data_IF_755871198129
#
_entry.id   IF_755871198129
#
_cell.length_a   1.000
_cell.length_b   1.000
_cell.length_c   1.000
_cell.angle_alpha   90.00
_cell.angle_beta   90.00
_cell.angle_gamma   90.00
#
_symmetry.space_group_name_H-M   'P 1'
#
loop_
_entity.id
_entity.type
_entity.pdbx_description
1 polymer ?
#
# COMPACT_ATOMS: atom_id res chain seq x y z
N UNK A 1 0.64 -21.17 14.02
CA UNK A 1 0.29 -20.24 12.83
C UNK A 1 0.52 -19.17 12.83
N UNK A 2 -1.01 -18.54 13.27
CA UNK A 2 -1.16 -16.96 13.69
C UNK A 2 -0.47 -17.27 15.44
N UNK A 3 -0.58 -15.66 15.53
CA UNK A 3 0.16 -15.14 17.20
C UNK A 3 -0.58 -14.07 16.96
N UNK A 4 -0.93 -13.58 18.62
CA UNK A 4 -0.95 -12.48 18.84
C UNK A 4 -2.73 -11.99 18.67
N UNK A 5 -3.73 -13.16 18.30
CA UNK A 5 -4.51 -12.80 17.80
C UNK A 5 -5.86 -11.78 18.90
N UNK A 6 -6.50 -10.53 17.95
CA UNK A 6 -7.10 -9.45 18.78
C UNK A 6 -8.39 -9.51 17.32
N UNK A 7 -9.22 -8.93 18.52
CA UNK A 7 -10.79 -8.84 17.72
C UNK A 7 -11.16 -7.97 18.01
N UNK A 8 -11.61 -6.69 17.17
CA UNK A 8 -12.04 -5.53 16.76
C UNK A 8 -13.43 -5.80 16.41
N UNK A 9 -14.24 -6.47 16.68
CA UNK A 9 -16.20 -6.99 16.72
C UNK A 9 -16.25 -6.87 14.74
N UNK A 10 -15.75 -5.80 14.17
CA UNK A 10 -15.85 -5.98 12.69
C UNK A 10 -14.85 -6.76 11.98
N UNK A 11 -13.36 -6.63 12.45
CA UNK A 11 -12.27 -7.43 11.76
C UNK A 11 -11.44 -8.38 12.97
N UNK A 12 -10.72 -9.46 12.26
CA UNK A 12 -9.40 -9.60 13.43
C UNK A 12 -8.16 -8.99 12.85
N UNK A 13 -7.28 -9.07 13.81
CA UNK A 13 -5.92 -8.77 13.75
C UNK A 13 -4.90 -9.96 13.96
N UNK A 14 -4.22 -10.67 13.19
CA UNK A 14 -3.18 -11.12 13.92
C UNK A 14 -1.73 -11.15 13.32
N UNK A 15 -0.48 -11.70 14.15
CA UNK A 15 0.66 -11.39 13.84
C UNK A 15 0.95 -12.84 13.19
N UNK A 16 1.55 -13.32 11.77
CA UNK A 16 1.91 -14.68 10.94
C UNK A 16 3.43 -14.70 11.48
N UNK A 17 3.61 -16.07 11.96
CA UNK A 17 5.17 -16.55 12.35
C UNK A 17 5.99 -16.13 11.23
N UNK A 18 7.27 -15.44 11.35
CA UNK A 18 8.27 -15.04 10.62
C UNK A 18 8.81 -16.16 9.82
N UNK A 19 8.52 -17.46 9.87
CA UNK A 19 8.63 -18.16 8.40
C UNK A 19 7.75 -18.22 7.29
N UNK A 20 6.62 -17.78 7.89
CA UNK A 20 5.49 -17.91 6.79
C UNK A 20 5.81 -16.51 6.04
N UNK A 21 5.75 -15.70 6.94
CA UNK A 21 6.24 -14.25 6.33
C UNK A 21 7.59 -14.22 4.87
N UNK A 22 8.36 -14.80 5.82
CA UNK A 22 9.64 -14.98 4.78
C UNK A 22 8.91 -15.75 3.20
N UNK A 23 8.33 -17.33 3.67
CA UNK A 23 7.93 -17.68 2.70
C UNK A 23 6.94 -16.71 1.80
N UNK A 24 5.84 -15.86 2.27
CA UNK A 24 4.94 -15.54 1.17
C UNK A 24 5.84 -13.91 0.55
N UNK A 25 6.88 -13.91 1.16
CA UNK A 25 8.16 -12.50 0.83
C UNK A 25 8.78 -13.88 -0.39
N UNK A 26 9.34 -15.00 -0.43
CA UNK A 26 10.21 -15.49 -1.57
C UNK A 26 8.96 -15.85 -2.41
N UNK A 27 7.79 -15.71 -2.59
CA UNK A 27 6.71 -16.40 -3.43
C UNK A 27 6.24 -15.02 -4.22
N UNK A 28 5.91 -14.13 -3.52
CA UNK A 28 6.08 -12.80 -4.16
C UNK A 28 7.31 -12.12 -4.70
N UNK A 29 8.25 -12.40 -5.08
CA UNK A 29 9.44 -12.13 -5.79
C UNK A 29 9.81 -10.47 -5.67
N UNK A 30 9.47 -9.95 -6.42
CA UNK A 30 9.71 -8.76 -6.63
C UNK A 30 8.95 -8.15 -7.44
N UNK A 31 7.44 -8.65 -7.33
CA UNK A 31 6.40 -7.93 -7.90
C UNK A 31 5.58 -7.24 -6.67
N UNK A 32 5.42 -7.12 -5.43
CA UNK A 32 5.72 -6.65 -4.33
C UNK A 32 6.17 -6.11 -3.55
N UNK A 33 6.11 -4.57 -3.07
CA UNK A 33 7.03 -3.89 -2.50
C UNK A 33 6.27 -3.18 -1.05
N UNK A 34 6.47 -3.41 0.17
CA UNK A 34 6.33 -2.73 1.02
C UNK A 34 7.65 -1.17 1.35
N UNK A 35 6.65 -0.34 1.67
CA UNK A 35 7.70 0.83 1.54
C UNK A 35 7.73 1.57 2.44
N UNK A 36 8.75 1.63 3.49
CA UNK A 36 9.33 2.06 4.57
C UNK A 36 10.20 3.31 4.39
N UNK A 37 10.22 3.84 5.22
CA UNK A 37 11.36 5.34 5.10
C UNK A 37 12.65 5.50 4.36
N UNK A 38 13.16 4.16 4.01
CA UNK A 38 14.31 4.08 3.43
C UNK A 38 14.11 4.16 1.74
N UNK A 39 12.74 4.25 1.57
CA UNK A 39 12.50 3.68 -0.24
C UNK A 39 11.92 4.86 -0.34
N UNK A 40 13.09 5.53 -1.46
CA UNK A 40 12.66 6.67 -2.11
C UNK A 40 12.14 6.25 -3.94
N UNK A 41 12.46 5.37 -3.89
CA UNK A 41 12.49 4.45 -5.63
C UNK A 41 11.61 3.00 -5.76
N UNK A 42 10.46 3.13 -6.63
CA UNK A 42 9.92 2.10 -7.04
C UNK A 42 10.31 1.67 -8.24
N UNK A 43 10.81 -0.08 -7.78
CA UNK A 43 11.27 -1.13 -8.88
C UNK A 43 10.49 -1.03 -10.08
N UNK A 44 11.01 -1.25 -11.12
CA UNK A 44 10.14 -1.58 -12.54
C UNK A 44 9.15 -2.54 -12.16
N UNK A 45 10.00 -3.41 -12.06
CA UNK A 45 8.50 -5.24 -11.81
C UNK A 45 7.86 -4.80 -10.54
N UNK A 46 7.75 -3.91 -10.23
CA UNK A 46 6.80 -3.65 -8.62
C UNK A 46 5.25 -3.74 -9.35
N UNK A 47 4.29 -4.29 -9.21
CA UNK A 47 2.96 -4.25 -9.43
C UNK A 47 2.05 -3.86 -7.90
N UNK A 48 2.59 -3.90 -7.25
CA UNK A 48 1.73 -4.06 -5.70
C UNK A 48 2.66 -3.19 -4.50
N UNK A 49 1.98 -2.25 -4.16
CA UNK A 49 2.76 -1.24 -3.35
C UNK A 49 1.84 -1.29 -1.71
N UNK A 50 2.58 -1.18 -0.79
CA UNK A 50 1.71 -1.41 0.43
C UNK A 50 2.75 -0.38 1.44
N UNK A 51 1.96 0.85 2.10
CA UNK A 51 2.99 2.02 3.11
C UNK A 51 2.74 1.10 4.56
N UNK A 52 3.73 1.43 5.05
CA UNK A 52 4.09 1.31 6.06
C UNK A 52 3.83 3.18 6.78
N UNK A 53 3.58 3.62 6.24
CA UNK A 53 2.70 4.97 6.65
C UNK A 53 1.79 5.83 5.38
N UNK A 54 0.97 6.38 5.59
CA UNK A 54 0.42 7.06 4.44
C UNK A 54 1.67 8.31 3.96
N UNK A 55 1.90 9.18 5.13
CA UNK A 55 2.87 9.81 4.37
C UNK A 55 3.87 9.77 3.72
N UNK A 56 4.11 8.81 3.82
CA UNK A 56 5.79 7.98 2.77
C UNK A 56 5.37 8.38 1.42
N UNK A 57 3.92 8.46 1.00
CA UNK A 57 3.40 8.23 -0.65
C UNK A 57 3.82 9.41 -1.29
N UNK A 58 4.07 10.59 -0.34
CA UNK A 58 4.66 11.76 -0.96
C UNK A 58 5.75 12.37 -1.16
N UNK A 59 6.41 11.04 -0.88
CA UNK A 59 7.94 11.47 -0.65
C UNK A 59 8.58 10.37 -1.97
N UNK A 60 7.54 9.47 -2.45
CA UNK A 60 7.97 8.76 -3.70
C UNK A 60 7.65 9.40 -4.84
N UNK A 61 9.45 8.91 -5.37
CA UNK A 61 9.72 9.34 -6.84
C UNK A 61 8.75 8.13 -7.82
N UNK A 62 7.65 8.54 -8.36
CA UNK A 62 6.58 7.61 -9.00
C UNK A 62 7.10 8.13 -10.23
N UNK A 63 7.76 6.84 -11.13
CA UNK A 63 8.01 7.11 -12.76
C UNK A 63 6.85 7.03 -13.27
N UNK A 64 6.52 7.54 -14.49
CA UNK A 64 5.14 7.73 -15.17
C UNK A 64 5.10 6.53 -16.04
N UNK A 65 5.67 5.43 -15.66
CA UNK A 65 5.70 4.13 -16.63
C UNK A 65 5.36 2.74 -15.57
N UNK A 66 4.83 2.96 -14.18
CA UNK A 66 4.93 2.20 -13.07
C UNK A 66 3.79 1.24 -13.68
N UNK A 67 3.74 -0.14 -13.93
CA UNK A 67 2.66 -0.93 -13.75
C UNK A 67 2.40 -1.22 -12.29
N UNK A 68 2.12 -0.46 -11.93
CA UNK A 68 1.39 -0.30 -10.47
C UNK A 68 -0.18 -1.05 -9.95
N UNK A 69 -0.52 -1.71 -9.77
CA UNK A 69 -2.00 -2.77 -10.22
C UNK A 69 -2.56 -2.62 -8.51
N UNK A 70 -1.76 -2.21 -8.07
CA UNK A 70 -2.42 -2.60 -6.19
C UNK A 70 -1.92 -0.82 -5.33
N UNK A 71 -2.35 -0.49 -4.31
CA UNK A 71 -1.73 0.45 -3.45
C UNK A 71 -2.71 0.32 -2.31
N UNK A 72 -1.66 0.01 -1.35
CA UNK A 72 -2.36 -0.23 0.13
C UNK A 72 -1.57 0.81 1.27
N UNK A 73 -2.79 0.78 1.98
CA UNK A 73 -2.07 1.81 3.21
C UNK A 73 -3.04 1.01 4.76
N UNK A 74 -1.88 -0.44 4.94
CA UNK A 74 -2.41 -1.11 6.05
C UNK A 74 -3.01 -0.57 7.73
N UNK A 75 -2.18 0.18 7.80
CA UNK A 75 -2.39 1.72 9.09
C UNK A 75 -3.64 2.29 8.85
N UNK A 76 -4.28 2.37 7.58
CA UNK A 76 -5.37 3.70 7.50
C UNK A 76 -4.40 4.76 6.73
N UNK A 77 -5.02 5.82 5.89
CA UNK A 77 -4.84 7.02 5.58
C UNK A 77 -4.56 8.10 6.47
N UNK A 78 -5.04 8.18 7.73
CA UNK A 78 -5.44 8.87 8.81
C UNK A 78 -3.77 9.93 8.75
N UNK A 79 -4.39 11.11 8.58
CA UNK A 79 -3.72 12.30 8.37
C UNK A 79 -2.92 12.44 7.02
N UNK A 80 -3.20 11.50 6.04
CA UNK A 80 -2.74 11.96 4.82
C UNK A 80 -3.84 12.77 3.60
N UNK A 81 -3.43 13.29 2.83
CA UNK A 81 -4.30 13.99 1.78
C UNK A 81 -4.56 12.91 0.37
N UNK A 82 -5.60 12.17 1.11
CA UNK A 82 -6.46 11.19 0.43
C UNK A 82 -6.99 11.66 -0.71
N UNK A 83 -7.02 12.86 -1.55
CA UNK A 83 -7.53 13.31 -2.62
C UNK A 83 -6.41 13.90 -3.43
N UNK A 84 -5.53 13.93 -2.74
CA UNK A 84 -3.97 13.99 -3.53
C UNK A 84 -2.90 12.84 -4.04
N UNK A 85 -3.46 11.60 -3.46
CA UNK A 85 -3.70 10.44 -3.37
C UNK A 85 -3.88 9.92 -4.21
N UNK A 86 -5.57 10.25 -4.91
CA UNK A 86 -6.33 9.33 -5.54
C UNK A 86 -5.82 10.39 -6.76
N UNK A 87 -5.76 11.74 -6.30
CA UNK A 87 -5.39 12.29 -8.19
C UNK A 87 -3.97 11.82 -8.93
N UNK A 88 -2.80 11.91 -7.37
CA UNK A 88 -1.59 10.94 -8.25
C UNK A 88 -1.60 9.62 -9.03
N UNK A 89 -2.20 8.93 -7.65
CA UNK A 89 -2.43 7.24 -8.36
C UNK A 89 -3.38 7.02 -9.70
N UNK A 90 -4.24 8.10 -9.59
CA UNK A 90 -5.18 7.85 -11.80
C UNK A 90 -4.18 8.58 -12.61
N UNK A 91 -3.49 9.12 -12.22
CA UNK A 91 -2.75 10.14 -13.45
C UNK A 91 -1.57 9.36 -13.38
N UNK A 92 -0.73 8.72 -12.25
CA UNK A 92 0.61 8.27 -12.54
C UNK A 92 0.63 6.54 -13.01
N UNK A 93 -0.82 5.50 -12.08
CA UNK A 93 -0.57 4.60 -12.36
C UNK A 93 -2.20 3.83 -13.23
N UNK A 94 -1.45 3.28 -14.52
CA UNK A 94 -2.25 3.24 -15.51
C UNK A 94 -2.69 1.83 -15.56
N UNK A 95 -2.47 1.29 -14.85
CA UNK A 95 -2.65 -0.15 -14.60
C UNK A 95 -3.43 -0.58 -13.35
N UNK A 96 -3.59 0.79 -12.91
CA UNK A 96 -4.70 0.31 -11.01
C UNK A 96 -5.64 -0.18 -11.04
N UNK A 97 -5.82 -1.39 -10.16
CA UNK A 97 -7.32 -1.93 -9.74
C UNK A 97 -7.68 -1.59 -8.68
N UNK A 98 -6.18 -1.62 -7.79
CA UNK A 98 -7.05 -1.42 -6.56
C UNK A 98 -5.92 -0.38 -5.79
N UNK A 99 -7.58 0.50 -5.11
CA UNK A 99 -6.31 1.61 -4.14
C UNK A 99 -7.08 1.46 -2.99
N UNK A 100 -6.85 1.76 -2.01
CA UNK A 100 -6.86 1.54 -0.42
C UNK A 100 -7.06 3.20 -0.02
N UNK A 101 -7.94 3.64 0.68
CA UNK A 101 -8.50 4.66 0.88
C UNK A 101 -9.15 4.76 2.29
N UNK A 102 -9.16 3.57 3.15
CA UNK A 102 -9.23 3.44 4.36
C UNK A 102 -9.12 4.38 5.50
N UNK A 103 -9.64 4.85 5.95
CA UNK A 103 -9.08 6.35 6.97
C UNK A 103 -8.94 7.96 6.43
N UNK A 104 -8.62 8.21 5.17
CA UNK A 104 -8.67 8.91 4.24
C UNK A 104 -9.88 10.01 4.81
N UNK A 105 -9.50 11.39 4.68
CA UNK A 105 -10.83 12.43 4.31
C UNK A 105 -11.56 12.98 3.70
N UNK A 106 -11.82 12.32 2.09
CA UNK A 106 -12.32 12.52 1.39
C UNK A 106 -13.57 12.34 1.31
N UNK A 107 -14.58 13.59 0.58
CA UNK A 107 -15.75 13.70 0.51
C UNK A 107 -16.56 12.98 -0.52
N UNK A 108 -15.81 13.41 -1.33
CA UNK A 108 -16.06 12.72 -2.61
C UNK A 108 -14.99 12.13 -4.06
N UNK A 109 -15.60 11.11 -4.69
CA UNK A 109 -14.62 10.70 -5.63
C UNK A 109 -14.76 11.85 -6.67
N UNK A 110 -13.39 11.64 -7.53
CA UNK A 110 -13.05 12.95 -9.18
C UNK A 110 -14.48 11.57 -9.77
N UNK A 111 -14.69 12.96 -10.41
CA UNK A 111 -15.72 12.66 -11.60
C UNK A 111 -14.83 11.63 -13.08
#
# INVERSE_FOLDING_TARGET
>A
FLQEVKNFATFYSFRIHDLVHDLALFVAKDECLYVSSNIQNIPENVGHLSFAESSLFDNLEIKKSASVRTVLFPNGGVGANGEAILNTCLSKFKCLRVLDLSGSTFETLPR
#
